data_IF_743363732086
#
_entry.id   IF_743363732086
#
_cell.length_a   1.000
_cell.length_b   1.000
_cell.length_c   1.000
_cell.angle_alpha   90.00
_cell.angle_beta   90.00
_cell.angle_gamma   90.00
#
_symmetry.space_group_name_H-M   'P 1'
#
loop_
_entity.id
_entity.type
_entity.pdbx_description
1 polymer ?
#
# COMPACT_ATOMS: atom_id res chain seq x y z
N UNK A 1 -2.01 24.76 -5.31
CA UNK A 1 -2.81 24.55 -4.38
C UNK A 1 -2.04 22.88 -3.77
N UNK A 2 -1.25 23.27 -2.62
CA UNK A 2 -0.35 22.06 -1.84
C UNK A 2 -1.80 20.81 -1.61
N UNK A 3 -0.85 19.54 -2.04
CA UNK A 3 -1.45 18.37 -1.54
C UNK A 3 -2.12 18.38 -0.17
N UNK A 4 -2.84 17.81 0.27
CA UNK A 4 -3.34 17.49 1.26
C UNK A 4 -2.39 16.70 2.57
N UNK A 5 -2.26 17.42 3.53
CA UNK A 5 -1.34 17.17 4.26
C UNK A 5 0.51 16.86 4.23
N UNK A 6 0.51 18.10 3.06
CA UNK A 6 1.73 17.93 3.23
C UNK A 6 3.12 18.30 3.71
N UNK A 7 2.61 19.09 4.68
CA UNK A 7 3.62 19.22 5.73
C UNK A 7 3.81 17.91 6.76
N UNK A 8 3.15 17.21 6.58
CA UNK A 8 3.24 15.72 7.34
C UNK A 8 3.84 15.24 7.03
N UNK A 9 3.64 14.98 5.44
CA UNK A 9 4.78 14.10 4.93
C UNK A 9 6.00 14.68 4.74
N UNK A 10 6.48 16.23 4.69
CA UNK A 10 7.67 16.47 4.89
C UNK A 10 7.90 16.23 6.50
N UNK A 11 7.38 15.94 7.47
CA UNK A 11 7.80 15.85 8.91
C UNK A 11 8.13 14.46 8.72
N UNK A 12 7.52 13.74 8.22
CA UNK A 12 7.87 11.73 7.97
C UNK A 12 9.50 11.31 7.57
N UNK A 13 10.08 12.34 6.68
CA UNK A 13 11.23 12.05 6.03
C UNK A 13 12.44 13.24 6.54
N UNK A 14 13.39 13.02 6.71
CA UNK A 14 14.90 13.67 6.98
C UNK A 14 14.91 14.58 5.07
N UNK A 15 14.13 14.07 4.36
CA UNK A 15 14.88 14.42 3.03
C UNK A 15 13.66 14.81 2.01
N UNK A 16 13.33 16.47 1.59
CA UNK A 16 12.44 16.12 0.46
C UNK A 16 12.51 15.06 -0.94
N UNK A 17 13.77 14.76 -1.09
CA UNK A 17 14.52 13.60 -2.20
C UNK A 17 13.65 12.37 -1.13
N UNK A 18 14.18 11.91 -0.36
CA UNK A 18 13.52 11.04 -0.06
C UNK A 18 11.96 10.50 0.15
N UNK A 19 11.86 11.62 0.68
CA UNK A 19 9.78 11.51 0.33
C UNK A 19 9.42 11.38 -1.20
N UNK A 20 10.06 12.26 -2.26
CA UNK A 20 9.68 11.53 -3.46
C UNK A 20 10.14 10.02 -3.66
N UNK A 21 11.08 9.72 -3.24
CA UNK A 21 11.29 8.73 -3.83
C UNK A 21 10.86 7.33 -2.73
N UNK A 22 10.25 7.96 -1.95
CA UNK A 22 9.36 6.97 -1.03
C UNK A 22 8.07 6.19 -1.81
N UNK A 23 7.61 8.24 -2.26
CA UNK A 23 6.06 7.79 -2.65
C UNK A 23 6.14 7.10 -3.90
N UNK A 24 7.19 7.31 -4.80
CA UNK A 24 7.11 6.80 -6.31
C UNK A 24 7.30 5.07 -6.03
N UNK A 25 7.93 4.61 -5.05
CA UNK A 25 8.20 3.14 -4.67
C UNK A 25 7.02 2.76 -4.04
N UNK A 26 6.13 3.46 -3.44
CA UNK A 26 5.06 3.07 -2.83
C UNK A 26 3.85 2.72 -3.82
N UNK A 27 3.85 3.99 -4.85
CA UNK A 27 2.89 3.72 -6.11
C UNK A 27 3.45 3.09 -6.87
N UNK A 28 4.79 2.60 -7.48
CA UNK A 28 4.69 1.08 -8.08
C UNK A 28 4.00 0.00 -7.02
N UNK A 29 4.67 -0.13 -5.96
CA UNK A 29 3.80 -1.68 -5.26
C UNK A 29 2.19 -1.64 -5.53
N UNK A 30 1.62 -0.25 -5.62
CA UNK A 30 0.54 -0.48 -5.51
C UNK A 30 -0.18 -0.87 -6.53
N UNK A 31 0.76 -0.49 -8.14
CA UNK A 31 0.47 -0.45 -9.52
C UNK A 31 0.82 -2.25 -9.44
N UNK A 32 1.39 -3.24 -8.88
CA UNK A 32 1.61 -4.30 -9.00
C UNK A 32 0.74 -5.32 -8.19
N UNK A 33 -0.44 -4.44 -7.94
CA UNK A 33 -1.82 -4.90 -7.03
C UNK A 33 -1.27 -5.00 -5.59
N UNK A 34 -0.18 -4.21 -4.53
CA UNK A 34 -0.31 -4.65 -3.45
C UNK A 34 -1.49 -3.83 -2.40
N UNK A 35 -1.94 -4.40 -1.44
CA UNK A 35 -3.19 -3.81 -0.59
C UNK A 35 -2.92 -2.56 0.01
N UNK A 36 -3.71 -1.85 -0.06
CA UNK A 36 -4.09 -0.76 -0.07
C UNK A 36 -4.42 -0.07 2.03
N UNK A 37 -3.32 0.45 2.11
CA UNK A 37 -3.67 0.78 3.63
C UNK A 37 -5.11 1.67 3.76
N UNK A 38 -5.68 2.53 2.64
CA UNK A 38 -6.48 3.02 2.66
C UNK A 38 -7.74 2.37 3.04
N UNK A 39 -8.53 2.72 3.59
CA UNK A 39 -10.56 2.80 3.78
C UNK A 39 -11.21 2.42 2.41
N UNK A 40 -11.49 1.66 1.93
CA UNK A 40 -12.48 1.16 0.76
C UNK A 40 -12.86 2.67 -0.06
N UNK A 41 -13.72 3.35 1.03
CA UNK A 41 -14.17 4.72 0.35
C UNK A 41 -12.84 5.91 0.23
N UNK A 42 -12.41 6.01 0.27
CA UNK A 42 -10.85 7.09 0.15
C UNK A 42 -9.97 6.39 -0.67
N UNK A 43 -9.77 5.04 -1.13
CA UNK A 43 -9.86 4.68 -2.22
C UNK A 43 -10.16 4.32 -3.86
N UNK A 44 -12.04 4.12 -2.94
CA UNK A 44 -12.34 4.11 -4.26
C UNK A 44 -12.86 5.84 -5.50
N UNK A 45 -12.23 6.60 -4.28
CA UNK A 45 -12.43 8.38 -4.80
C UNK A 45 -11.02 8.92 -5.60
N UNK A 46 -10.02 8.02 -4.89
CA UNK A 46 -8.57 8.47 -5.74
C UNK A 46 -7.83 7.13 -6.64
N UNK A 47 -8.08 7.89 -8.24
CA UNK A 47 -7.89 7.38 -8.97
C UNK A 47 -6.17 7.03 -9.18
N UNK A 48 -5.19 8.32 -8.60
CA UNK A 48 -3.97 8.23 -9.11
C UNK A 48 -3.39 7.65 -7.84
N UNK A 49 -2.07 6.97 -8.12
CA UNK A 49 -1.79 6.16 -7.14
C UNK A 49 -0.72 6.54 -6.76
N UNK A 50 0.24 7.85 -7.30
CA UNK A 50 1.16 8.94 -6.31
C UNK A 50 0.26 9.37 -5.43
N UNK A 51 -1.86 9.88 -5.50
CA UNK A 51 -1.99 11.19 -4.32
C UNK A 51 -2.48 9.83 -3.56
N UNK A 52 -2.66 8.28 -3.97
CA UNK A 52 -2.98 7.34 -3.13
C UNK A 52 -1.86 7.30 -2.17
N UNK A 53 -0.25 6.65 -2.69
CA UNK A 53 0.77 6.45 -1.72
C UNK A 53 1.27 7.50 -0.86
N UNK A 54 0.52 8.49 -1.43
CA UNK A 54 0.87 10.14 0.02
C UNK A 54 -0.09 10.02 0.79
N UNK A 55 -1.14 9.90 0.04
CA UNK A 55 -2.75 9.43 1.82
C UNK A 55 -1.83 8.73 2.16
N UNK A 56 -1.60 7.18 1.80
CA UNK A 56 -1.18 6.09 2.98
C UNK A 56 0.32 6.45 3.83
N UNK A 57 1.13 7.06 3.35
CA UNK A 57 2.06 7.39 3.99
C UNK A 57 1.39 8.47 5.07
N UNK A 58 0.36 9.35 4.88
CA UNK A 58 0.14 10.07 6.12
C UNK A 58 -0.60 9.65 6.92
N UNK A 59 -1.20 8.56 6.90
CA UNK A 59 -1.96 7.65 7.61
C UNK A 59 -1.05 7.38 8.87
N UNK A 60 0.58 7.11 8.58
CA UNK A 60 1.68 6.85 9.65
C UNK A 60 1.45 4.91 9.62
N UNK A 61 0.72 4.45 9.18
CA UNK A 61 0.72 2.79 8.90
C UNK A 61 1.58 1.96 8.00
N UNK A 62 2.61 3.06 7.58
CA UNK A 62 3.21 2.78 6.86
C UNK A 62 4.76 2.83 7.40
N UNK A 63 5.86 1.70 7.44
CA UNK A 63 7.14 2.24 7.98
C UNK A 63 8.29 2.30 6.87
N UNK A 64 8.83 3.48 6.81
CA UNK A 64 9.96 3.90 6.01
C UNK A 64 11.42 4.12 6.78
N UNK A 65 11.97 3.30 6.38
CA UNK A 65 13.46 3.40 6.77
C UNK A 65 14.45 2.57 5.63
N UNK A 66 15.82 2.46 6.07
CA UNK A 66 16.61 1.47 5.35
C UNK A 66 16.64 0.41 6.39
N UNK A 67 17.27 -0.60 5.62
CA UNK A 67 17.22 -2.08 6.40
C UNK A 67 15.73 -2.80 6.30
N UNK A 68 15.18 -2.30 5.56
CA UNK A 68 13.41 -3.03 5.12
C UNK A 68 13.63 -4.26 4.45
N UNK A 69 12.96 -5.04 4.52
CA UNK A 69 13.01 -6.67 4.00
C UNK A 69 13.65 -6.32 2.50
N UNK A 70 13.89 -7.47 1.85
CA UNK A 70 14.41 -7.26 0.78
C UNK A 70 13.31 -6.69 -0.56
N UNK A 71 13.33 -6.44 -1.83
CA UNK A 71 12.22 -6.44 -2.24
C UNK A 71 11.71 -8.03 -3.24
N UNK A 72 12.52 -8.44 -3.09
CA UNK A 72 12.63 -9.78 -3.74
C UNK A 72 11.88 -10.73 -2.98
N UNK A 73 12.12 -10.66 -1.22
CA UNK A 73 11.03 -11.26 -0.61
C UNK A 73 9.90 -10.88 0.07
N UNK A 74 9.51 -9.13 0.00
CA UNK A 74 8.32 -8.56 -0.24
C UNK A 74 7.30 -8.88 -1.32
N UNK A 75 8.00 -9.11 -2.44
CA UNK A 75 7.44 -9.56 -3.57
C UNK A 75 6.95 -10.86 -3.79
N UNK A 76 7.43 -12.35 -3.41
CA UNK A 76 7.38 -13.79 -2.91
C UNK A 76 6.06 -13.55 -1.76
N UNK A 77 6.57 -13.16 -0.38
CA UNK A 77 5.55 -13.10 0.78
C UNK A 77 4.03 -12.58 0.44
N UNK A 78 4.21 -11.25 -0.83
CA UNK A 78 3.30 -10.50 -0.88
C UNK A 78 2.32 -11.80 -1.82
N UNK A 79 2.74 -12.24 -3.28
CA UNK A 79 2.27 -13.54 -3.88
C UNK A 79 1.92 -14.46 -3.24
N UNK A 80 2.46 -15.28 -2.09
CA UNK A 80 1.91 -16.13 -0.79
C UNK A 80 0.48 -15.85 -0.42
N UNK A 81 0.73 -14.39 0.18
CA UNK A 81 -0.95 -13.98 1.47
C UNK A 81 -1.78 -13.77 0.32
N UNK A 82 -1.67 -13.01 -0.99
CA UNK A 82 -2.42 -13.20 -2.12
C UNK A 82 -3.10 -14.83 -2.48
N UNK A 83 -2.45 -14.92 -2.69
CA UNK A 83 -3.08 -16.88 -2.79
C UNK A 83 -3.61 -17.54 -2.28
N UNK A 84 -3.17 -17.38 -0.64
CA UNK A 84 -3.99 -18.00 0.29
C UNK A 84 -4.96 -17.28 0.74
N UNK A 85 -4.72 -15.93 0.46
CA UNK A 85 -6.76 -15.22 0.28
C UNK A 85 -7.41 -15.14 -0.51
N UNK A 86 -6.97 -15.89 -1.58
CA UNK A 86 -8.14 -16.30 -2.62
C UNK A 86 -8.41 -17.65 -2.47
N UNK A 87 -7.72 -18.65 -2.20
CA UNK A 87 -7.72 -19.88 -1.55
C UNK A 87 -8.69 -20.43 -0.21
N UNK A 88 -8.61 -18.94 0.58
CA UNK A 88 -9.37 -18.65 1.48
C UNK A 88 -11.16 -18.55 1.27
N UNK A 89 -10.80 -17.49 0.19
CA UNK A 89 -12.70 -16.96 -0.40
C UNK A 89 -13.05 -18.36 -1.09
N UNK A 90 -12.43 -19.06 -1.58
CA UNK A 90 -12.98 -20.16 -2.60
C UNK A 90 -13.26 -20.90 -1.46
N UNK A 91 -12.55 -21.61 -0.48
CA UNK A 91 -13.62 -22.37 0.55
C UNK A 91 -14.38 -22.18 1.01
N UNK A 92 -14.33 -20.49 1.38
CA UNK A 92 -15.78 -20.35 2.51
C UNK A 92 -17.16 -20.36 1.14
N UNK A 93 -16.71 -20.03 0.37
CA UNK A 93 -17.61 -20.21 -0.91
C UNK A 93 -18.35 -21.44 -1.37
N UNK A 94 -17.65 -22.66 -1.42
CA UNK A 94 -17.87 -23.87 -1.46
C UNK A 94 -18.15 -24.61 -0.19
N UNK A 95 -18.37 -23.97 0.84
CA UNK A 95 -18.87 -24.25 2.35
C UNK A 95 -20.30 -23.83 2.21
N UNK A 96 -20.57 -22.55 2.04
CA UNK A 96 -21.53 -22.01 2.07
C UNK A 96 -22.91 -22.48 0.72
N UNK A 97 -21.89 -23.15 -0.21
CA UNK A 97 -23.30 -23.73 -1.17
C UNK A 97 -23.19 -25.55 -0.33
N UNK A 98 -22.76 -25.77 0.02
CA UNK A 98 -23.15 -27.28 1.42
C UNK A 98 -23.60 -27.07 2.25
N UNK A 99 -24.73 -26.16 2.64
CA UNK A 99 -25.33 -25.99 3.51
C UNK A 99 -26.96 -25.31 2.80
#
# INVERSE_FOLDING_TARGET
>A
MAEKDIDKLLSLTDSKYRLSVVTAKRAIQLKSGAPSVLAPDVKARTHNLVTQAMRELATGKLTVGEQLIDESRFQQDYQRQRQAQLQAQLNAERERERD
#
